data_IF_414699300882
#
_entry.id   IF_414699300882
#
_cell.length_a   1.000
_cell.length_b   1.000
_cell.length_c   1.000
_cell.angle_alpha   90.00
_cell.angle_beta   90.00
_cell.angle_gamma   90.00
#
_symmetry.space_group_name_H-M   'P 1'
#
loop_
_entity.id
_entity.type
_entity.pdbx_description
1 polymer ?
#
# COMPACT_ATOMS: atom_id res chain seq x y z
N UNK A 1 22.55 1.12 -1.09
CA UNK A 1 22.62 1.91 0.00
C UNK A 1 21.49 1.81 1.18
N UNK A 2 21.67 2.44 2.17
CA UNK A 2 20.48 3.00 2.82
C UNK A 2 20.69 4.46 2.82
N UNK A 3 19.65 5.29 2.41
CA UNK A 3 19.96 6.84 2.65
C UNK A 3 18.53 7.18 3.68
N UNK A 4 18.97 8.01 3.80
CA UNK A 4 17.80 9.24 4.95
C UNK A 4 17.39 10.46 4.25
N UNK A 5 15.77 10.73 4.08
CA UNK A 5 15.43 11.75 3.91
C UNK A 5 15.83 13.01 4.62
N UNK A 6 16.23 14.20 4.48
CA UNK A 6 16.28 15.30 5.51
C UNK A 6 15.18 16.02 5.77
N UNK A 7 13.80 15.41 5.31
CA UNK A 7 12.90 16.77 4.88
C UNK A 7 11.59 15.54 5.77
N UNK A 8 11.57 14.27 5.70
CA UNK A 8 10.96 13.28 6.62
C UNK A 8 11.36 12.38 7.44
N UNK A 9 13.18 12.16 7.68
CA UNK A 9 13.97 11.41 7.96
C UNK A 9 13.44 9.86 7.89
N UNK A 10 12.74 9.81 7.13
CA UNK A 10 12.57 8.61 6.38
C UNK A 10 13.49 7.33 5.38
N UNK A 11 14.32 6.62 5.76
CA UNK A 11 14.97 5.58 5.42
C UNK A 11 14.58 4.72 4.43
N UNK A 12 15.28 5.01 3.59
CA UNK A 12 14.82 4.02 2.17
C UNK A 12 16.54 3.47 1.81
N UNK A 13 16.61 2.03 1.47
CA UNK A 13 17.51 1.22 0.57
C UNK A 13 17.16 1.79 -0.75
N UNK A 14 18.30 2.08 -1.65
CA UNK A 14 18.51 2.65 -3.13
C UNK A 14 19.31 1.86 -3.48
N UNK A 15 19.16 1.39 -4.99
CA UNK A 15 20.17 1.65 -5.95
C UNK A 15 20.71 3.03 -6.10
N UNK A 16 22.01 3.03 -6.07
CA UNK A 16 22.99 4.16 -6.10
C UNK A 16 23.83 3.77 -7.14
N UNK A 17 24.33 4.32 -8.23
CA UNK A 17 25.66 4.45 -8.48
C UNK A 17 26.67 4.76 -8.42
N UNK A 18 28.03 3.60 -8.34
CA UNK A 18 29.59 4.06 -7.77
C UNK A 18 29.72 5.70 -7.93
N UNK A 19 29.84 6.31 -8.75
CA UNK A 19 29.89 7.34 -9.06
C UNK A 19 29.36 8.26 -8.50
N UNK A 20 28.08 8.33 -7.98
CA UNK A 20 27.18 9.16 -7.00
C UNK A 20 27.97 10.35 -6.00
N UNK A 21 28.69 9.47 -5.03
CA UNK A 21 29.57 10.33 -4.16
C UNK A 21 28.04 9.89 -2.92
N UNK A 22 27.53 9.45 -3.53
CA UNK A 22 26.86 9.18 -1.89
C UNK A 22 27.27 8.17 -1.48
N UNK A 23 27.28 7.95 0.50
CA UNK A 23 27.69 6.60 1.22
C UNK A 23 26.21 6.19 1.88
N UNK A 24 26.68 5.17 2.45
CA UNK A 24 25.67 4.23 3.11
C UNK A 24 25.78 5.15 4.41
N UNK A 25 23.87 5.23 4.71
CA UNK A 25 24.00 5.59 5.64
C UNK A 25 23.69 7.54 5.80
N UNK A 26 24.02 7.91 4.29
CA UNK A 26 24.09 9.77 4.34
C UNK A 26 22.90 9.91 4.49
N UNK A 27 22.71 11.33 5.03
CA UNK A 27 21.27 12.20 4.80
C UNK A 27 21.41 12.78 3.23
N UNK A 28 20.32 12.71 2.64
CA UNK A 28 20.18 13.66 0.99
C UNK A 28 18.96 14.96 1.76
N UNK A 29 18.66 15.88 0.71
CA UNK A 29 17.88 16.62 0.86
C UNK A 29 15.68 15.96 0.51
N UNK A 30 15.95 15.25 -0.27
CA UNK A 30 14.50 14.39 -0.53
C UNK A 30 15.16 13.18 -1.60
N UNK A 31 14.52 12.64 -1.67
CA UNK A 31 14.78 11.40 -2.45
C UNK A 31 14.10 11.64 -3.76
N UNK A 32 14.98 11.28 -5.08
CA UNK A 32 14.04 12.34 -6.50
C UNK A 32 12.93 11.69 -7.18
N UNK A 33 11.73 12.15 -7.54
CA UNK A 33 10.52 11.18 -7.94
C UNK A 33 10.98 10.37 -8.85
N UNK A 34 9.88 9.41 -9.09
CA UNK A 34 10.02 8.11 -9.66
C UNK A 34 11.70 6.95 -9.24
N UNK A 35 12.43 7.57 -7.85
CA UNK A 35 13.53 6.92 -7.99
C UNK A 35 12.86 5.52 -7.38
N UNK A 36 13.34 4.45 -7.63
CA UNK A 36 13.14 2.83 -7.16
C UNK A 36 13.75 2.89 -5.59
N UNK A 37 12.90 2.75 -4.49
CA UNK A 37 13.28 2.54 -3.39
C UNK A 37 12.75 1.48 -2.96
N UNK A 38 13.64 0.89 -1.57
CA UNK A 38 12.97 -0.01 -0.51
C UNK A 38 12.41 0.39 0.21
N UNK A 39 11.68 -0.12 1.30
CA UNK A 39 11.57 0.53 2.52
C UNK A 39 12.15 -0.26 3.05
N UNK A 40 12.78 0.15 4.20
CA UNK A 40 13.25 -0.64 5.27
C UNK A 40 12.87 -1.09 6.40
N UNK A 41 13.09 -1.95 7.09
CA UNK A 41 12.58 -2.42 8.23
C UNK A 41 12.91 -0.69 9.38
N UNK A 42 13.73 -0.15 9.43
CA UNK A 42 14.26 0.53 10.13
C UNK A 42 13.19 1.36 9.92
N UNK A 43 12.78 1.95 8.47
CA UNK A 43 11.54 3.43 8.25
C UNK A 43 10.68 3.43 8.90
N UNK A 44 9.87 1.93 9.16
CA UNK A 44 8.83 1.85 10.16
C UNK A 44 9.12 2.10 11.50
N UNK A 45 10.61 2.01 12.37
CA UNK A 45 11.02 1.90 13.59
C UNK A 45 11.34 3.36 13.62
N UNK A 46 12.09 3.37 12.74
CA UNK A 46 12.34 5.33 13.10
C UNK A 46 10.69 5.78 13.47
N UNK A 47 9.74 5.61 12.88
CA UNK A 47 8.83 6.62 13.10
C UNK A 47 8.24 5.99 14.08
N UNK A 48 8.61 4.99 14.89
CA UNK A 48 7.97 4.99 16.56
C UNK A 48 8.61 6.06 17.74
N UNK A 49 9.97 6.26 17.14
CA UNK A 49 10.30 7.40 17.84
C UNK A 49 9.83 8.86 18.02
N UNK A 50 8.68 9.26 16.74
CA UNK A 50 7.63 9.98 16.89
C UNK A 50 6.01 9.91 17.93
N UNK A 51 6.19 8.67 17.82
CA UNK A 51 4.78 7.87 18.33
C UNK A 51 5.43 8.27 19.71
N UNK A 52 6.94 7.66 20.52
CA UNK A 52 7.02 7.93 21.63
C UNK A 52 7.41 8.93 22.21
N UNK A 53 7.80 10.19 21.87
CA UNK A 53 7.52 11.55 21.77
C UNK A 53 6.11 11.85 22.65
N UNK A 54 5.34 11.53 21.70
CA UNK A 54 3.57 12.14 22.12
C UNK A 54 3.21 11.47 23.47
N UNK A 55 3.52 10.08 23.07
CA UNK A 55 2.82 9.04 24.37
C UNK A 55 4.32 9.68 25.30
N UNK A 56 5.08 9.62 25.41
CA UNK A 56 5.19 10.30 27.24
C UNK A 56 5.39 11.64 27.42
N UNK A 57 4.72 12.68 25.99
CA UNK A 57 4.42 13.98 26.59
C UNK A 57 2.97 13.55 26.74
N UNK A 58 2.08 12.92 26.84
CA UNK A 58 0.99 13.21 27.22
C UNK A 58 0.74 12.18 29.16
N UNK A 59 2.05 11.16 29.24
CA UNK A 59 2.42 10.93 30.25
C UNK A 59 2.50 12.24 31.23
N UNK A 60 3.88 12.70 30.92
CA UNK A 60 3.76 14.22 31.54
C UNK A 60 2.37 14.84 31.81
N UNK A 61 2.09 15.51 31.22
CA UNK A 61 0.52 16.22 31.11
C UNK A 61 -0.43 15.10 32.48
N UNK A 62 -0.64 14.26 32.67
CA UNK A 62 -0.93 13.14 33.42
C UNK A 62 -0.28 13.42 34.81
N UNK A 63 0.84 13.30 34.64
CA UNK A 63 0.90 13.29 36.34
C UNK A 63 1.18 14.54 36.39
N UNK A 64 0.89 15.72 36.14
CA UNK A 64 0.65 17.61 36.45
C UNK A 64 -0.65 17.93 35.79
N UNK A 65 -1.61 17.84 36.22
CA UNK A 65 -3.09 17.72 35.60
C UNK A 65 -3.38 19.12 35.39
N UNK A 66 -2.93 19.87 36.94
CA UNK A 66 -3.01 21.10 37.70
C UNK A 66 -2.42 22.40 36.93
N UNK A 67 -1.39 22.11 35.99
CA UNK A 67 -0.36 23.38 35.00
C UNK A 67 -0.73 23.03 33.80
N UNK A 68 -1.33 24.58 33.53
CA UNK A 68 -1.90 24.90 32.51
C UNK A 68 -0.72 25.25 31.51
N UNK A 69 -0.01 25.72 32.38
CA UNK A 69 1.40 26.22 30.97
C UNK A 69 2.14 25.56 30.62
N UNK A 70 2.29 24.30 31.55
CA UNK A 70 3.22 22.92 31.11
C UNK A 70 2.11 22.52 30.02
N UNK A 71 1.18 22.55 30.23
CA UNK A 71 0.24 21.33 29.32
C UNK A 71 0.16 21.95 28.11
N UNK A 72 0.10 23.51 27.87
CA UNK A 72 0.30 24.36 26.77
C UNK A 72 1.60 24.17 25.81
N UNK A 73 2.75 24.28 26.46
CA UNK A 73 4.47 23.68 26.18
C UNK A 73 4.30 22.53 25.63
N UNK A 74 3.70 21.38 26.61
CA UNK A 74 3.85 19.86 26.05
C UNK A 74 3.09 20.04 24.77
N UNK A 75 1.73 20.53 24.62
CA UNK A 75 0.90 20.13 23.68
C UNK A 75 1.66 21.14 22.74
N UNK A 76 2.70 21.83 22.16
CA UNK A 76 3.12 22.38 21.39
C UNK A 76 4.40 20.85 20.89
N UNK A 77 4.79 20.37 21.95
CA UNK A 77 6.01 19.38 21.24
C UNK A 77 5.44 18.12 20.41
N UNK A 78 4.02 17.85 21.13
CA UNK A 78 2.78 16.86 20.51
C UNK A 78 2.65 17.19 19.22
N UNK A 79 2.07 18.54 18.97
CA UNK A 79 2.07 19.06 17.55
C UNK A 79 3.21 18.77 16.44
N UNK A 80 4.30 19.44 17.13
CA UNK A 80 5.78 19.67 16.31
C UNK A 80 5.67 17.48 16.21
N UNK A 81 5.65 16.43 16.74
CA UNK A 81 5.68 15.28 16.34
C UNK A 81 4.64 14.61 15.65
N UNK A 82 3.01 14.91 15.64
CA UNK A 82 2.49 15.23 14.51
C UNK A 82 2.77 16.04 13.11
N UNK A 83 3.47 16.67 13.20
CA UNK A 83 4.08 16.99 11.86
C UNK A 83 4.69 16.37 11.29
N UNK A 84 5.92 15.97 12.34
CA UNK A 84 6.91 15.04 11.78
C UNK A 84 6.06 13.80 11.22
N UNK A 85 5.37 12.73 12.02
CA UNK A 85 4.83 11.87 11.83
C UNK A 85 3.82 12.10 10.14
N UNK A 86 3.43 13.15 10.44
CA UNK A 86 2.08 13.26 8.85
C UNK A 86 3.09 13.35 7.68
N UNK A 87 4.33 14.09 7.76
CA UNK A 87 5.02 14.43 6.11
C UNK A 87 5.40 13.10 6.19
N UNK A 88 5.97 11.93 6.68
CA UNK A 88 6.65 10.39 7.04
C UNK A 88 5.62 9.86 6.61
N UNK A 89 4.84 9.57 6.55
CA UNK A 89 3.32 8.77 6.53
C UNK A 89 2.79 9.17 5.49
N UNK A 90 2.83 10.37 4.84
CA UNK A 90 2.85 11.19 3.44
C UNK A 90 3.57 10.49 2.36
N UNK A 91 4.93 10.91 2.70
CA UNK A 91 5.89 10.45 2.21
C UNK A 91 6.05 8.88 1.68
N UNK A 92 5.69 7.32 2.92
CA UNK A 92 5.43 6.72 2.37
C UNK A 92 4.44 6.21 1.95
N UNK A 93 2.87 6.39 2.26
CA UNK A 93 1.60 6.27 1.44
C UNK A 93 1.76 6.87 -0.10
N UNK A 94 2.00 8.15 -0.41
CA UNK A 94 2.31 8.26 -1.73
C UNK A 94 3.36 7.53 -2.32
N UNK A 95 4.29 7.10 -1.80
CA UNK A 95 5.44 6.19 -2.47
C UNK A 95 4.87 4.83 -3.27
N UNK A 96 4.41 4.38 -1.65
CA UNK A 96 3.76 2.64 -1.91
C UNK A 96 2.85 2.62 -3.48
N UNK A 97 1.60 3.90 -3.09
CA UNK A 97 0.62 3.64 -4.17
C UNK A 97 1.34 4.10 -5.52
N UNK A 98 2.36 4.98 -5.39
CA UNK A 98 3.04 5.44 -7.03
C UNK A 98 3.75 4.25 -7.30
N UNK A 99 3.73 3.18 -6.75
CA UNK A 99 5.11 2.15 -6.78
C UNK A 99 6.48 2.17 -6.92
N UNK A 100 6.60 3.11 -6.22
CA UNK A 100 8.18 4.22 -6.14
C UNK A 100 8.91 3.46 -4.99
N UNK A 101 8.08 2.84 -4.27
CA UNK A 101 8.66 2.44 -2.57
C UNK A 101 7.54 0.58 -2.65
N UNK A 102 8.33 -0.16 -1.94
CA UNK A 102 8.52 -1.40 -1.84
C UNK A 102 8.85 -2.51 -0.77
N UNK A 103 8.02 -2.59 0.04
CA UNK A 103 8.18 -3.77 1.15
C UNK A 103 9.10 -4.32 1.02
N UNK A 104 10.67 -4.25 1.20
CA UNK A 104 11.43 -5.69 0.40
C UNK A 104 11.48 -6.95 1.47
N UNK A 105 11.46 -7.95 0.83
CA UNK A 105 11.11 -9.19 1.69
C UNK A 105 9.57 -9.58 2.00
N UNK A 106 8.49 -8.45 1.76
CA UNK A 106 7.84 -8.72 2.37
C UNK A 106 6.93 -9.39 1.06
N UNK A 107 5.80 -10.55 1.61
CA UNK A 107 4.86 -10.72 0.61
C UNK A 107 3.75 -9.99 0.71
N UNK A 108 3.30 -9.06 -0.13
CA UNK A 108 1.88 -7.99 -0.03
C UNK A 108 0.48 -8.94 -0.05
N UNK A 109 0.35 -9.98 -0.47
CA UNK A 109 -0.74 -10.86 -0.41
C UNK A 109 -1.20 -11.78 0.50
N UNK A 110 -0.04 -12.30 1.37
CA UNK A 110 0.32 -12.70 2.62
C UNK A 110 -0.11 -11.47 3.49
N UNK A 111 0.38 -10.45 3.58
CA UNK A 111 0.59 -8.97 4.13
C UNK A 111 -1.09 -8.66 4.57
N UNK A 112 -1.81 -8.87 3.26
CA UNK A 112 -3.22 -8.63 3.24
C UNK A 112 -4.37 -9.31 4.08
N UNK A 113 -3.45 -11.15 3.54
CA UNK A 113 -5.02 -11.66 4.27
C UNK A 113 -4.36 -11.91 5.48
N UNK A 114 -3.36 -11.27 6.32
CA UNK A 114 -3.33 -11.43 7.50
C UNK A 114 -3.93 -9.87 8.08
N UNK A 115 -4.01 -8.84 7.62
CA UNK A 115 -4.84 -7.52 8.02
C UNK A 115 -5.99 -7.90 7.77
N UNK A 116 -6.96 -8.86 6.49
CA UNK A 116 -8.19 -9.00 6.58
C UNK A 116 -8.49 -9.79 7.91
N UNK A 117 -7.62 -10.62 8.06
CA UNK A 117 -8.16 -11.28 9.31
C UNK A 117 -7.84 -10.94 10.57
N UNK A 118 -7.23 -9.96 10.66
CA UNK A 118 -7.25 -9.01 12.24
C UNK A 118 -8.78 -7.87 11.83
N UNK A 119 -8.81 -7.76 10.66
CA UNK A 119 -10.38 -6.82 10.57
C UNK A 119 -11.52 -7.51 11.26
N UNK A 120 -11.54 -8.66 10.83
CA UNK A 120 -12.79 -9.43 10.54
C UNK A 120 -12.90 -10.76 11.75
N UNK A 121 -11.61 -11.33 12.42
CA UNK A 121 -11.59 -12.48 13.27
C UNK A 121 -10.82 -11.08 14.40
N UNK A 122 -10.40 -10.55 14.22
CA UNK A 122 -9.43 -9.91 15.17
C UNK A 122 -8.31 -10.70 15.68
N UNK A 123 -7.46 -9.83 16.64
CA UNK A 123 -6.70 -11.06 16.87
C UNK A 123 -6.00 -10.54 18.57
N UNK A 124 -5.65 -11.66 19.50
CA UNK A 124 -5.44 -11.02 20.73
C UNK A 124 -4.61 -10.46 21.09
N UNK A 125 -4.97 -9.55 22.04
CA UNK A 125 -4.11 -8.04 22.24
C UNK A 125 -2.81 -8.31 23.45
N UNK A 126 -3.02 -9.60 23.56
CA UNK A 126 -2.03 -9.36 24.66
C UNK A 126 -0.68 -10.17 24.04
N UNK A 127 -1.33 -10.75 22.42
CA UNK A 127 -0.15 -11.51 21.54
C UNK A 127 0.52 -10.58 20.75
N UNK A 128 -0.06 -9.31 20.59
CA UNK A 128 0.31 -7.91 20.00
C UNK A 128 1.33 -7.50 20.76
N UNK A 129 1.22 -6.98 22.19
CA UNK A 129 1.88 -6.52 23.04
C UNK A 129 2.94 -7.35 22.87
N UNK A 130 3.23 -8.51 23.23
CA UNK A 130 4.43 -9.63 23.99
C UNK A 130 5.31 -9.20 22.87
N UNK A 131 4.80 -9.43 21.39
CA UNK A 131 5.31 -9.63 19.71
C UNK A 131 6.01 -8.37 19.57
N UNK A 132 5.50 -7.31 19.52
CA UNK A 132 5.75 -6.15 19.66
C UNK A 132 6.56 -5.24 21.01
N UNK A 133 7.21 -6.04 22.08
CA UNK A 133 7.67 -5.28 23.49
C UNK A 133 6.81 -4.07 23.78
N UNK A 134 5.54 -3.65 23.70
CA UNK A 134 4.62 -3.19 24.04
C UNK A 134 3.54 -3.04 25.47
N UNK A 135 3.20 -2.59 25.99
CA UNK A 135 1.98 -2.69 26.73
C UNK A 135 0.82 -1.60 26.28
N UNK A 136 0.02 -1.59 25.15
CA UNK A 136 -0.61 -0.41 24.59
C UNK A 136 -2.02 -1.16 23.67
N UNK A 137 -2.15 -2.79 23.94
CA UNK A 137 -3.26 -3.03 23.33
C UNK A 137 -4.15 -3.35 24.27
N UNK A 138 -3.51 -3.76 25.29
CA UNK A 138 -4.46 -4.25 26.66
C UNK A 138 -4.50 -2.99 27.82
N UNK A 139 -3.49 -2.37 27.71
CA UNK A 139 -4.04 -0.86 28.76
C UNK A 139 -5.27 -0.12 27.74
N UNK A 140 -5.23 -0.23 26.70
CA UNK A 140 -6.36 0.47 25.80
C UNK A 140 -7.49 -0.76 26.40
N UNK A 141 -7.13 -1.53 26.01
CA UNK A 141 -8.55 -2.67 26.60
C UNK A 141 -9.05 -2.49 27.78
N UNK A 142 -8.29 -2.26 28.90
CA UNK A 142 -8.58 -2.54 30.50
C UNK A 142 -9.35 -0.59 30.71
N UNK A 143 -9.57 -0.32 29.40
CA UNK A 143 -10.50 1.39 29.98
C UNK A 143 -11.44 1.07 28.93
N UNK A 144 -11.76 0.24 28.32
CA UNK A 144 -12.73 -0.41 27.34
C UNK A 144 -13.62 -0.81 27.79
N UNK A 145 -14.74 -0.39 28.60
CA UNK A 145 -16.20 -0.93 29.37
C UNK A 145 -16.69 -2.19 28.37
N UNK A 146 -16.19 -2.54 27.45
CA UNK A 146 -16.23 -4.04 26.61
C UNK A 146 -15.34 -4.59 26.29
N UNK A 147 -15.16 -5.79 26.74
CA UNK A 147 -14.52 -7.08 25.94
C UNK A 147 -15.22 -8.36 27.17
N UNK A 148 -16.59 -8.39 26.12
CA UNK A 148 -17.42 -9.72 26.45
C UNK A 148 -16.67 -10.84 25.79
N UNK A 149 -15.53 -11.18 26.37
CA UNK A 149 -15.16 -12.63 26.35
C UNK A 149 -14.01 -12.87 27.26
N UNK A 150 -13.10 -13.83 27.22
CA UNK A 150 -12.67 -14.27 28.36
C UNK A 150 -10.40 -13.81 27.79
N UNK A 151 -10.72 -13.32 26.48
CA UNK A 151 -9.63 -12.90 25.64
C UNK A 151 -9.99 -12.02 24.91
N UNK A 152 -9.26 -10.72 25.20
CA UNK A 152 -9.52 -9.35 24.69
C UNK A 152 -9.15 -9.01 23.15
N UNK A 153 -9.73 -9.07 21.93
CA UNK A 153 -9.23 -9.00 21.14
C UNK A 153 -9.10 -7.48 20.47
N UNK A 154 -8.49 -7.04 19.59
CA UNK A 154 -8.03 -5.74 18.50
C UNK A 154 -8.45 -6.14 17.56
N UNK A 155 -9.61 -5.55 17.06
CA UNK A 155 -10.17 -5.43 15.38
C UNK A 155 -9.61 -4.20 14.91
N UNK A 156 -8.69 -4.56 13.53
CA UNK A 156 -8.69 -3.09 12.63
C UNK A 156 -9.34 -2.95 12.54
N UNK A 157 -10.13 -1.51 12.48
CA UNK A 157 -11.40 -0.98 12.10
C UNK A 157 -10.81 0.55 11.23
N UNK A 158 -10.84 -0.27 9.53
CA UNK A 158 -10.53 0.95 9.06
C UNK A 158 -11.83 2.44 9.26
N UNK A 159 -11.55 3.58 9.05
CA UNK A 159 -11.90 4.70 9.45
C UNK A 159 -13.41 5.12 8.83
N UNK A 160 -12.28 5.09 6.95
CA UNK A 160 -13.47 4.73 6.41
C UNK A 160 -14.60 3.05 5.97
N UNK A 161 -15.45 3.12 6.45
CA UNK A 161 -16.39 1.76 6.51
C UNK A 161 -16.40 1.09 5.10
N UNK A 162 -16.50 2.11 4.20
CA UNK A 162 -16.25 1.76 2.96
C UNK A 162 -15.29 0.74 2.43
N UNK A 163 -14.19 0.58 2.96
CA UNK A 163 -13.08 0.13 2.77
C UNK A 163 -13.00 -1.42 3.10
N UNK A 164 -14.00 -1.39 4.36
CA UNK A 164 -14.15 -2.43 5.16
C UNK A 164 -14.73 -3.62 4.09
N UNK A 165 -15.61 -2.90 3.27
CA UNK A 165 -16.52 -3.83 1.70
C UNK A 165 -16.13 -3.95 1.21
N UNK A 166 -15.37 -3.17 0.10
CA UNK A 166 -14.66 -3.13 -1.04
C UNK A 166 -13.02 -3.42 -0.99
N UNK A 167 -12.46 -3.49 0.28
CA UNK A 167 -11.10 -4.17 0.42
C UNK A 167 -10.84 -5.36 -0.44
N UNK A 168 -11.51 -6.00 -0.75
CA UNK A 168 -11.87 -7.49 -1.60
C UNK A 168 -10.87 -6.77 -3.29
N UNK A 169 -11.47 -6.27 -3.33
CA UNK A 169 -10.97 -5.13 -4.98
C UNK A 169 -9.79 -4.86 -5.53
N UNK A 170 -9.28 -3.82 -4.20
CA UNK A 170 -7.79 -3.96 -4.32
C UNK A 170 -7.00 -4.87 -4.20
N UNK A 171 -5.80 -4.56 -5.06
CA UNK A 171 -4.74 -5.51 -5.24
C UNK A 171 -4.02 -5.25 -4.25
N UNK A 172 -3.13 -5.90 -3.54
CA UNK A 172 -2.32 -6.14 -2.71
C UNK A 172 -1.51 -4.73 -2.19
N UNK A 173 -0.75 -4.51 -2.82
CA UNK A 173 -0.37 -2.83 -2.92
C UNK A 173 -1.12 -1.93 -2.75
N UNK A 174 -2.10 -1.33 -3.68
CA UNK A 174 -3.38 -0.75 -2.84
C UNK A 174 -4.00 -0.69 -1.49
N UNK A 175 -4.15 -1.99 -1.18
CA UNK A 175 -4.54 -2.37 0.13
C UNK A 175 -3.33 -1.81 1.28
N UNK A 176 -2.24 -2.37 0.78
CA UNK A 176 -1.18 -1.28 2.17
C UNK A 176 -1.17 -0.06 2.07
N UNK A 177 -1.51 0.36 0.56
CA UNK A 177 -1.24 2.05 0.36
C UNK A 177 -2.39 2.40 1.33
N UNK A 178 -4.23 1.97 1.25
CA UNK A 178 -5.09 2.71 2.14
C UNK A 178 -5.08 1.84 3.74
N UNK A 179 -4.21 1.20 4.04
CA UNK A 179 -4.05 0.68 5.25
C UNK A 179 -3.13 2.06 5.73
N UNK A 180 -2.18 2.93 4.95
CA UNK A 180 -1.40 3.99 5.50
C UNK A 180 -2.16 5.23 5.69
N UNK A 181 -2.96 5.17 3.89
CA UNK A 181 -4.00 6.58 4.71
C UNK A 181 -4.45 6.32 5.44
N UNK A 182 -5.29 5.28 6.35
CA UNK A 182 -5.94 5.41 7.24
C UNK A 182 -5.14 5.83 8.83
N UNK A 183 -3.95 5.34 8.55
CA UNK A 183 -3.57 5.61 9.79
C UNK A 183 -2.64 6.57 9.32
N UNK A 184 -3.01 7.09 8.77
CA UNK A 184 -2.54 9.04 8.34
C UNK A 184 -3.94 10.19 8.29
N UNK A 185 -4.94 9.76 7.97
CA UNK A 185 -6.01 10.26 8.02
C UNK A 185 -6.01 10.14 9.70
N UNK A 186 -6.15 8.91 10.51
CA UNK A 186 -6.09 8.66 12.18
C UNK A 186 -5.15 10.05 12.64
N UNK A 187 -4.01 10.02 12.01
CA UNK A 187 -2.96 11.29 12.93
C UNK A 187 -3.32 12.66 12.57
N UNK A 188 -4.03 13.05 11.14
CA UNK A 188 -4.24 14.54 10.93
C UNK A 188 -5.54 14.74 11.84
N UNK A 189 -6.34 13.35 12.54
CA UNK A 189 -7.63 14.40 12.67
C UNK A 189 -7.37 14.62 13.91
N UNK A 190 -7.43 15.93 14.86
CA UNK A 190 -7.04 16.24 15.99
C UNK A 190 -7.62 16.05 16.75
N UNK A 191 -9.10 15.29 17.00
CA UNK A 191 -9.78 14.87 18.10
C UNK A 191 -8.97 13.34 18.72
N UNK A 192 -7.66 12.82 17.91
CA UNK A 192 -7.17 11.81 17.79
C UNK A 192 -5.92 12.21 19.39
N UNK A 193 -5.68 13.22 19.46
CA UNK A 193 -5.02 13.94 20.82
C UNK A 193 -5.20 14.24 22.18
N UNK A 194 -6.85 13.90 22.46
CA UNK A 194 -7.52 14.55 23.13
C UNK A 194 -6.79 14.25 24.57
N UNK A 195 -6.22 12.99 24.60
CA UNK A 195 -5.65 11.84 26.07
C UNK A 195 -4.36 11.16 25.36
N UNK A 196 -3.65 10.08 25.97
CA UNK A 196 -2.91 9.35 25.60
C UNK A 196 -3.84 7.85 25.18
N UNK A 197 -4.88 7.82 25.96
CA UNK A 197 -5.69 6.77 25.47
C UNK A 197 -6.34 6.71 24.52
N UNK A 198 -6.74 8.43 23.67
CA UNK A 198 -7.34 8.51 22.57
C UNK A 198 -6.54 8.18 21.32
N UNK A 199 -5.08 8.67 21.90
CA UNK A 199 -4.28 8.71 20.83
C UNK A 199 -3.38 6.85 20.76
N UNK A 200 -3.68 6.34 21.90
CA UNK A 200 -3.37 4.87 21.61
C UNK A 200 -4.49 4.35 20.72
N UNK A 201 -5.81 4.33 21.43
CA UNK A 201 -6.96 3.86 20.69
C UNK A 201 -6.65 4.06 19.31
N UNK A 202 -6.96 5.56 18.64
CA UNK A 202 -7.18 6.05 17.57
C UNK A 202 -6.46 5.68 16.72
N UNK A 203 -4.63 6.16 16.73
CA UNK A 203 -4.04 6.19 15.84
C UNK A 203 -2.51 4.87 15.98
N UNK A 204 -1.83 4.60 16.99
CA UNK A 204 -1.51 4.21 17.81
C UNK A 204 -1.27 2.54 17.41
N UNK A 205 -2.52 2.03 17.96
CA UNK A 205 -2.85 0.66 17.89
C UNK A 205 -2.81 0.40 16.40
N UNK A 206 -3.16 1.48 15.46
CA UNK A 206 -3.19 0.56 14.10
C UNK A 206 -1.66 0.81 13.23
N UNK A 207 -1.25 1.64 13.89
CA UNK A 207 0.44 1.69 12.76
C UNK A 207 1.01 0.22 13.90
N UNK A 208 1.09 -0.22 15.26
CA UNK A 208 1.41 -1.14 15.66
C UNK A 208 0.91 -2.36 15.34
N UNK A 209 -0.15 -2.24 14.66
CA UNK A 209 -0.58 -3.85 14.11
C UNK A 209 -0.10 -3.91 12.75
N UNK A 210 -0.12 -2.24 11.67
CA UNK A 210 0.42 -2.69 10.34
C UNK A 210 1.89 -2.96 10.72
N UNK A 211 2.94 -2.48 11.35
CA UNK A 211 4.36 -3.06 11.63
C UNK A 211 4.35 -4.67 12.47
N UNK A 212 3.28 -4.79 13.00
CA UNK A 212 2.90 -6.44 13.53
C UNK A 212 2.81 -7.44 12.54
N UNK A 213 1.60 -6.88 11.21
CA UNK A 213 1.89 -7.71 10.29
C UNK A 213 2.60 -7.47 9.01
N UNK A 214 3.59 -6.55 9.10
CA UNK A 214 5.11 -6.48 8.16
C UNK A 214 5.91 -7.65 9.06
N UNK A 215 5.77 -7.49 9.94
CA UNK A 215 6.69 -8.52 10.84
C UNK A 215 6.44 -10.03 10.70
N UNK A 216 5.04 -9.97 10.36
CA UNK A 216 4.66 -11.40 10.75
C UNK A 216 4.92 -12.22 8.79
N UNK A 217 5.06 -11.12 7.70
CA UNK A 217 5.11 -11.31 6.58
C UNK A 217 6.42 -10.75 5.81
N UNK A 218 7.46 -10.69 6.24
CA UNK A 218 8.76 -10.29 5.54
C UNK A 218 9.10 -11.63 6.06
N UNK A 219 10.40 -12.03 5.11
CA UNK A 219 11.56 -12.68 5.30
C UNK A 219 12.88 -12.49 6.39
N UNK A 220 12.92 -13.47 7.20
CA UNK A 220 13.73 -12.63 8.11
C UNK A 220 15.28 -12.27 8.09
N UNK A 221 15.59 -12.57 6.90
CA UNK A 221 17.28 -12.11 5.96
C UNK A 221 16.83 -10.89 6.39
N UNK A 222 15.32 -9.91 5.73
CA UNK A 222 15.43 -8.48 5.80
C UNK A 222 15.83 -7.16 7.32
N UNK A 223 15.15 -8.47 8.38
CA UNK A 223 15.50 -7.80 9.21
C UNK A 223 17.10 -7.64 10.01
N UNK A 224 17.78 -8.32 9.36
CA UNK A 224 19.04 -7.98 9.93
C UNK A 224 19.62 -8.73 10.51
N UNK A 225 19.44 -10.14 10.78
CA UNK A 225 19.26 -11.19 11.43
C UNK A 225 20.72 -12.09 12.12
N UNK A 226 21.55 -11.24 11.24
CA UNK A 226 23.33 -11.24 11.32
C UNK A 226 23.73 -10.57 11.80
N UNK A 227 24.90 -10.73 12.93
CA UNK A 227 25.97 -9.99 13.53
C UNK A 227 26.09 -8.82 12.67
N UNK A 228 26.65 -9.21 11.26
CA UNK A 228 27.05 -8.12 10.31
C UNK A 228 26.23 -7.18 9.67
N UNK A 229 24.91 -7.47 9.62
CA UNK A 229 24.09 -6.45 9.24
C UNK A 229 23.90 -5.37 10.52
N UNK A 230 24.25 -5.74 11.65
CA UNK A 230 23.99 -4.53 12.79
C UNK A 230 25.52 -3.34 12.84
N UNK A 231 24.83 -2.50 13.27
CA UNK A 231 26.27 -1.22 13.13
C UNK A 231 26.16 -0.29 11.57
N UNK A 232 25.18 0.31 11.04
CA UNK A 232 25.19 0.93 9.77
C UNK A 232 26.33 2.35 10.00
N UNK A 233 27.05 2.58 9.44
CA UNK A 233 27.91 3.75 9.49
C UNK A 233 28.75 3.91 7.90
N UNK A 234 28.92 4.99 7.79
CA UNK A 234 29.56 5.59 6.84
C UNK A 234 30.59 4.52 6.33
N UNK A 235 31.39 4.64 7.45
CA UNK A 235 32.82 3.77 7.54
C UNK A 235 32.82 2.25 6.88
N UNK A 236 31.61 1.59 7.16
CA UNK A 236 31.34 0.35 7.14
C UNK A 236 31.43 -0.58 6.27
N UNK A 237 31.92 -1.10 5.25
CA UNK A 237 31.34 -2.16 4.40
C UNK A 237 30.55 -2.70 4.66
N UNK A 238 28.92 -2.24 3.72
CA UNK A 238 27.59 -3.48 4.05
C UNK A 238 27.64 -3.61 3.04
N UNK A 239 28.10 -3.74 1.95
CA UNK A 239 27.82 -4.04 0.21
C UNK A 239 28.02 -5.88 0.26
N UNK A 240 28.82 -6.16 1.20
CA UNK A 240 29.26 -8.32 1.88
C UNK A 240 28.19 -8.63 2.38
N UNK A 241 27.25 -7.39 3.11
CA UNK A 241 26.57 -8.34 4.14
C UNK A 241 25.32 -9.05 3.82
N UNK A 242 24.39 -10.39 4.19
CA UNK A 242 23.56 -11.02 3.77
C UNK A 242 22.43 -10.27 3.75
N UNK A 243 22.29 -9.03 4.32
CA UNK A 243 20.93 -7.89 4.13
C UNK A 243 21.06 -7.38 2.79
N UNK A 244 22.53 -6.62 2.81
CA UNK A 244 22.14 -5.63 1.11
C UNK A 244 22.56 -6.44 0.68
N UNK A 245 22.67 -7.50 0.19
CA UNK A 245 23.11 -8.62 -0.85
C UNK A 245 21.70 -9.32 -1.23
N UNK A 246 20.77 -9.18 -0.45
CA UNK A 246 19.58 -9.96 -0.68
C UNK A 246 18.15 -8.14 -0.90
N UNK A 247 18.90 -7.42 -0.65
CA UNK A 247 18.35 -5.99 -0.87
C UNK A 247 18.86 -5.63 -2.18
N UNK A 248 20.13 -5.86 -2.47
CA UNK A 248 19.96 -5.65 -3.96
C UNK A 248 19.70 -6.34 -5.10
N UNK A 249 19.96 -7.43 -4.84
CA UNK A 249 19.26 -8.25 -5.41
C UNK A 249 17.46 -8.10 -5.99
N UNK A 250 17.04 -8.02 -4.63
CA UNK A 250 15.57 -7.61 -4.96
C UNK A 250 15.03 -6.65 -5.43
N UNK A 251 15.68 -5.38 -5.31
CA UNK A 251 15.88 -4.06 -5.95
C UNK A 251 15.72 -3.79 -7.64
N UNK A 252 16.79 -5.12 -7.90
CA UNK A 252 17.06 -4.92 -9.23
C UNK A 252 16.23 -5.74 -9.54
N UNK A 253 15.79 -7.29 -9.73
CA UNK A 253 14.48 -8.21 -9.42
C UNK A 253 13.32 -7.10 -9.89
N UNK A 254 12.76 -5.82 -9.13
CA UNK A 254 11.61 -5.09 -8.74
C UNK A 254 12.02 -4.28 -10.51
N UNK A 255 13.21 -3.55 -10.52
CA UNK A 255 13.55 -2.59 -11.49
C UNK A 255 13.39 -3.23 -13.03
N UNK A 256 13.87 -4.31 -13.20
CA UNK A 256 13.72 -5.63 -14.08
C UNK A 256 12.67 -5.78 -14.12
N UNK A 257 11.25 -5.81 -13.65
CA UNK A 257 10.07 -6.09 -14.03
C UNK A 257 9.41 -5.03 -14.05
N UNK A 258 9.76 -4.29 -13.72
CA UNK A 258 9.40 -2.61 -14.09
C UNK A 258 9.74 -2.50 -15.54
N UNK A 259 10.88 -2.73 -15.86
CA UNK A 259 11.47 -1.93 -17.52
C UNK A 259 10.26 -3.15 -18.31
N UNK A 260 10.25 -4.44 -17.50
CA UNK A 260 9.46 -5.50 -18.98
C UNK A 260 8.18 -5.02 -18.70
N UNK A 261 7.37 -4.22 -17.66
CA UNK A 261 6.19 -4.04 -17.75
C UNK A 261 6.02 -2.89 -18.76
N UNK A 262 7.00 -2.09 -19.22
CA UNK A 262 6.63 -1.08 -20.05
C UNK A 262 6.56 -1.25 -21.62
N UNK A 263 5.66 -1.17 -21.85
CA UNK A 263 5.24 -1.39 -22.92
C UNK A 263 5.85 -0.83 -23.78
N UNK A 264 6.42 -2.06 -25.10
CA UNK A 264 7.97 -2.07 -25.47
C UNK A 264 6.90 -1.04 -27.24
N UNK A 265 7.21 0.14 -26.97
CA UNK A 265 6.45 0.99 -27.75
C UNK A 265 7.60 0.56 -29.02
N UNK A 266 7.59 -0.72 -29.41
CA UNK A 266 8.21 -0.61 -30.82
C UNK A 266 7.98 0.16 -31.72
N UNK A 267 8.68 1.02 -31.82
CA UNK A 267 8.93 2.01 -32.70
C UNK A 267 9.00 1.73 -33.77
N UNK A 268 7.73 1.98 -35.03
CA UNK A 268 8.14 1.55 -36.11
C UNK A 268 8.98 2.29 -36.78
N UNK A 269 9.84 1.68 -37.58
CA UNK A 269 10.68 2.69 -38.64
C UNK A 269 9.98 3.49 -39.09
N UNK A 270 10.38 4.80 -39.12
CA UNK A 270 9.79 5.79 -39.83
C UNK A 270 10.24 5.71 -41.26
N UNK A 271 9.38 5.28 -41.88
CA UNK A 271 8.84 6.20 -43.40
C UNK A 271 8.62 7.53 -43.43
N UNK A 272 9.25 8.54 -43.38
CA UNK A 272 9.07 9.42 -42.91
C UNK A 272 7.57 10.50 -44.44
N UNK A 273 6.69 10.22 -43.55
CA UNK A 273 5.29 10.86 -43.98
C UNK A 273 4.07 10.39 -43.67
N UNK A 274 3.73 11.02 -42.14
CA UNK A 274 2.89 10.94 -41.59
C UNK A 274 2.94 12.13 -40.32
N UNK A 275 1.81 12.92 -40.85
CA UNK A 275 1.25 14.42 -39.87
C UNK A 275 0.91 13.66 -38.98
N UNK A 276 1.20 14.50 -37.57
CA UNK A 276 0.77 14.08 -36.28
C UNK A 276 -0.95 13.78 -36.79
N UNK A 277 -1.51 12.92 -36.14
CA UNK A 277 -3.42 12.69 -35.46
C UNK A 277 -4.03 13.15 -34.87
N UNK A 278 -4.28 14.50 -35.29
CA UNK A 278 -5.07 15.24 -34.54
C UNK A 278 -5.87 14.86 -33.45
N UNK A 279 -5.96 14.17 -32.55
CA UNK A 279 -7.04 13.80 -31.48
C UNK A 279 -8.05 14.71 -31.38
N UNK A 280 -8.82 14.15 -32.05
CA UNK A 280 -10.00 15.07 -31.82
C UNK A 280 -11.18 13.97 -31.09
N UNK A 281 -10.82 14.77 -29.66
CA UNK A 281 -11.63 13.49 -28.78
C UNK A 281 -13.54 14.18 -29.52
N UNK A 282 -14.54 13.32 -29.80
CA UNK A 282 -15.92 13.75 -30.66
C UNK A 282 -16.08 14.11 -29.61
N UNK A 283 -17.00 15.82 -29.86
CA UNK A 283 -17.58 16.52 -29.03
C UNK A 283 -19.13 16.14 -28.92
N UNK A 284 -19.44 15.19 -29.89
CA UNK A 284 -20.89 14.19 -30.17
C UNK A 284 -20.43 13.22 -29.94
N UNK A 285 -20.97 12.25 -28.59
CA UNK A 285 -20.70 11.15 -28.17
C UNK A 285 -21.77 10.39 -29.28
N UNK A 286 -21.59 9.68 -30.37
CA UNK A 286 -22.47 9.60 -31.18
C UNK A 286 -21.89 8.29 -32.14
N UNK A 287 -20.96 7.11 -31.84
CA UNK A 287 -20.43 5.84 -32.38
C UNK A 287 -20.66 4.79 -31.77
N UNK A 288 -21.84 4.29 -31.68
CA UNK A 288 -21.51 2.62 -30.74
C UNK A 288 -20.03 1.89 -31.30
N UNK A 289 -19.79 1.85 -32.46
CA UNK A 289 -18.77 1.21 -33.04
C UNK A 289 -17.63 1.54 -31.71
N UNK A 290 -17.62 2.49 -31.21
CA UNK A 290 -16.46 3.15 -30.29
C UNK A 290 -16.38 2.47 -28.90
N UNK A 291 -17.84 2.28 -28.78
CA UNK A 291 -18.05 1.49 -27.35
C UNK A 291 -17.93 -0.26 -26.97
N UNK A 292 -18.52 -0.34 -28.41
CA UNK A 292 -18.91 -2.11 -28.84
C UNK A 292 -17.49 -2.57 -29.33
N UNK A 293 -16.81 -1.66 -29.69
CA UNK A 293 -15.65 -2.35 -30.08
C UNK A 293 -14.43 -3.35 -29.20
N UNK A 294 -14.07 -2.54 -28.47
CA UNK A 294 -13.05 -2.96 -27.13
C UNK A 294 -14.44 -4.07 -26.79
N UNK A 295 -15.56 -3.90 -25.99
CA UNK A 295 -15.87 -5.52 -25.76
C UNK A 295 -16.22 -6.20 -26.58
N UNK A 296 -16.12 -6.59 -27.98
CA UNK A 296 -16.11 -7.53 -28.79
C UNK A 296 -14.62 -7.92 -28.60
N UNK A 297 -13.69 -7.33 -28.33
CA UNK A 297 -12.59 -7.91 -28.19
C UNK A 297 -12.40 -8.58 -27.12
N UNK A 298 -12.41 -7.85 -25.78
CA UNK A 298 -12.84 -9.05 -24.42
C UNK A 298 -13.82 -10.03 -24.50
N UNK A 299 -14.90 -10.53 -25.29
CA UNK A 299 -15.59 -10.93 -25.62
C UNK A 299 -14.76 -12.41 -26.57
N UNK A 300 -13.79 -11.80 -27.39
CA UNK A 300 -13.18 -12.81 -28.20
C UNK A 300 -12.29 -13.45 -27.30
N UNK A 301 -10.51 -12.56 -26.80
CA UNK A 301 -10.65 -13.15 -25.46
C UNK A 301 -10.91 -14.11 -24.93
N UNK A 302 -12.22 -14.15 -23.96
CA UNK A 302 -12.72 -14.54 -23.07
C UNK A 302 -13.44 -16.32 -23.51
N UNK A 303 -13.34 -16.19 -24.57
CA UNK A 303 -14.03 -17.13 -25.68
C UNK A 303 -12.71 -18.19 -25.40
N UNK A 304 -11.94 -17.88 -25.66
CA UNK A 304 -10.08 -18.10 -26.08
C UNK A 304 -10.11 -19.36 -25.05
N UNK A 305 -10.28 -18.87 -23.80
CA UNK A 305 -10.16 -18.72 -22.11
C UNK A 305 -11.11 -20.15 -22.25
N UNK A 306 -12.51 -20.05 -22.36
CA UNK A 306 -13.46 -21.29 -22.24
C UNK A 306 -13.50 -22.38 -23.38
N UNK A 307 -12.04 -22.33 -24.50
CA UNK A 307 -11.45 -23.52 -24.99
C UNK A 307 -10.29 -23.79 -24.64
N UNK A 308 -10.23 -23.80 -23.14
CA UNK A 308 -8.55 -24.51 -23.26
C UNK A 308 -9.27 -25.41 -21.66
N UNK A 309 -8.10 -26.36 -21.78
CA UNK A 309 -8.83 -27.64 -20.63
C UNK A 309 -8.82 -27.47 -19.58
N UNK A 310 -8.34 -26.21 -18.90
CA UNK A 310 -8.17 -26.15 -17.20
C UNK A 310 -9.42 -25.23 -17.26
N UNK A 311 -10.09 -26.16 -15.58
CA UNK A 311 -11.40 -26.04 -15.36
C UNK A 311 -11.85 -24.30 -14.84
N UNK A 312 -10.26 -23.72 -14.23
CA UNK A 312 -10.39 -22.47 -13.94
C UNK A 312 -10.16 -21.40 -14.70
N UNK A 313 -9.63 -21.70 -16.38
CA UNK A 313 -9.75 -20.74 -17.24
C UNK A 313 -11.18 -20.66 -17.52
N UNK A 314 -11.59 -22.27 -18.16
CA UNK A 314 -13.09 -22.29 -18.15
C UNK A 314 -14.19 -21.38 -17.14
N UNK A 315 -14.54 -20.97 -16.24
CA UNK A 315 -14.84 -20.35 -14.99
C UNK A 315 -14.18 -19.03 -15.20
N UNK A 316 -13.60 -18.50 -15.89
CA UNK A 316 -12.88 -17.14 -15.73
C UNK A 316 -13.24 -16.65 -17.21
N UNK A 317 -13.26 -17.43 -18.24
CA UNK A 317 -13.87 -17.09 -19.73
C UNK A 317 -15.13 -17.27 -19.43
N UNK A 318 -15.80 -17.73 -18.52
CA UNK A 318 -17.49 -17.80 -18.70
C UNK A 318 -18.24 -16.53 -17.55
N UNK A 319 -16.95 -15.87 -16.69
CA UNK A 319 -17.62 -14.83 -15.93
C UNK A 319 -17.33 -13.61 -16.87
N UNK A 320 -16.60 -13.68 -17.47
CA UNK A 320 -16.10 -12.41 -18.64
C UNK A 320 -17.20 -11.93 -19.34
N UNK A 321 -17.87 -13.18 -20.05
CA UNK A 321 -18.84 -13.13 -20.92
C UNK A 321 -20.01 -12.66 -20.36
N UNK A 322 -20.30 -13.55 -18.95
CA UNK A 322 -21.73 -12.92 -18.22
C UNK A 322 -21.60 -11.36 -17.72
N UNK A 323 -20.34 -10.78 -17.17
CA UNK A 323 -20.17 -9.29 -17.07
C UNK A 323 -20.26 -8.47 -18.12
N UNK A 324 -19.88 -8.84 -19.54
CA UNK A 324 -19.93 -7.89 -20.58
C UNK A 324 -21.66 -7.89 -20.92
N UNK A 325 -22.10 -9.18 -21.06
CA UNK A 325 -23.29 -8.80 -21.38
C UNK A 325 -23.85 -8.15 -20.41
N UNK A 326 -24.05 -8.16 -19.24
CA UNK A 326 -25.04 -7.24 -18.51
C UNK A 326 -24.49 -6.16 -18.55
N UNK A 327 -23.40 -5.66 -18.90
CA UNK A 327 -22.56 -4.32 -19.01
C UNK A 327 -23.06 -3.81 -20.63
N UNK A 328 -23.80 -4.13 -20.82
CA UNK A 328 -24.58 -4.33 -22.71
C UNK A 328 -25.48 -3.70 -22.38
N UNK A 329 -26.50 -4.66 -21.29
CA UNK A 329 -27.56 -4.46 -21.35
C UNK A 329 -27.57 -3.08 -20.47
N UNK A 330 -27.13 -2.49 -19.48
CA UNK A 330 -26.70 -1.20 -19.10
C UNK A 330 -26.62 0.03 -20.26
N UNK A 331 -25.85 -0.48 -20.84
CA UNK A 331 -25.69 0.68 -21.66
C UNK A 331 -26.99 1.13 -22.86
N UNK A 332 -27.38 -0.49 -23.21
CA UNK A 332 -28.62 -0.28 -23.40
C UNK A 332 -29.98 0.51 -22.75
N UNK A 333 -30.16 0.31 -21.94
CA UNK A 333 -30.76 0.62 -20.71
C UNK A 333 -30.68 2.67 -20.52
N UNK A 334 -29.50 2.77 -20.46
CA UNK A 334 -29.11 4.14 -20.27
C UNK A 334 -28.51 5.06 -21.45
N UNK A 335 -29.36 4.28 -22.94
CA UNK A 335 -29.57 5.32 -24.02
C UNK A 335 -28.32 5.10 -24.59
N UNK A 336 -27.09 4.85 -23.96
CA UNK A 336 -25.85 5.18 -24.50
C UNK A 336 -25.40 4.14 -25.85
N UNK A 337 -25.76 3.19 -26.22
CA UNK A 337 -26.33 2.57 -27.39
C UNK A 337 -27.73 1.86 -27.66
N UNK A 338 -27.95 1.48 -29.21
CA UNK A 338 -29.19 1.28 -29.56
C UNK A 338 -29.30 0.21 -28.97
N UNK A 339 -31.09 0.01 -28.65
CA UNK A 339 -31.35 -1.39 -28.53
C UNK A 339 -30.97 -2.07 -29.33
N UNK A 340 -30.91 -2.18 -30.89
CA UNK A 340 -30.74 -3.10 -31.86
C UNK A 340 -29.00 -2.78 -31.62
N UNK A 341 -28.27 -2.51 -30.61
CA UNK A 341 -27.00 -2.66 -30.80
C UNK A 341 -26.36 -4.00 -31.11
N UNK A 342 -25.17 -4.53 -31.73
CA UNK A 342 -25.07 -5.80 -31.91
C UNK A 342 -24.18 -6.35 -30.23
N UNK A 343 -24.71 -7.09 -29.70
CA UNK A 343 -23.97 -8.02 -28.33
C UNK A 343 -23.05 -8.91 -28.78
N UNK A 344 -21.65 -8.40 -28.64
CA UNK A 344 -20.61 -9.80 -28.96
C UNK A 344 -20.65 -10.57 -28.12
N UNK A 345 -21.23 -10.64 -27.07
CA UNK A 345 -21.91 -12.36 -26.30
C UNK A 345 -22.21 -12.88 -26.64
N UNK A 346 -23.27 -12.35 -28.04
CA UNK A 346 -23.73 -13.53 -28.58
C UNK A 346 -24.05 -13.65 -29.91
N UNK A 347 -22.91 -15.19 -29.27
CA UNK A 347 -22.27 -15.59 -31.16
C UNK A 347 -23.54 -16.78 -31.57
N UNK A 348 -24.14 -15.99 -32.83
CA UNK A 348 -24.15 -17.69 -34.06
C UNK A 348 -22.40 -17.73 -34.41
N UNK A 349 -22.30 -19.18 -33.97
CA UNK A 349 -21.41 -20.01 -34.99
C UNK A 349 -21.89 -21.81 -34.28
N UNK A 350 -22.95 -22.01 -34.56
CA UNK A 350 -23.05 -22.99 -34.80
C UNK A 350 -22.51 -23.46 -36.60
N UNK A 351 -22.03 -24.90 -36.51
CA UNK A 351 -21.63 -24.97 -37.77
C UNK A 351 -22.84 -25.27 -39.02
N UNK A 352 -22.92 -24.70 -39.90
CA UNK A 352 -24.04 -24.77 -40.94
C UNK A 352 -23.43 -26.23 -41.12
N UNK A 353 -24.70 -27.50 -40.89
CA UNK A 353 -24.80 -28.65 -41.62
C UNK A 353 -24.42 -28.84 -43.05
N UNK A 354 -24.32 -29.69 -43.69
CA UNK A 354 -23.95 -29.84 -45.12
C UNK A 354 -26.00 -30.35 -45.56
#
# INVERSE_FOLDING_TARGET
MLLKSLSTNNRFYALVATDSGLNNADTIDEFPPGLLLGVAYPCLEDGLNDFAVIRTTFETIDYFPDDESMRDELMSIIDEARDKLIRRLTELRDRIADSTAHFLGTDLAEYRGYAMNMVHRGYPRRNLDSMMKLNVFMTVAAQEEASNGPEPLFYYAFRDKTLTGTSSDLTARQFVAAMFSDVLDAVQDPASYGSRHIFDRDVFQKFIAMMFINYATTDPIFYGTHKADYGVSADRDMDNTPLHRAIDAQLREIEARMLADVPTVVAPEIDTAWAEPDINLPQEWANEEVVVGPLASICAAARRLVRLDTPDAVELGRVVLANVAILIDQLKEHGIIGESAYDPTSNNNGPARP
#
